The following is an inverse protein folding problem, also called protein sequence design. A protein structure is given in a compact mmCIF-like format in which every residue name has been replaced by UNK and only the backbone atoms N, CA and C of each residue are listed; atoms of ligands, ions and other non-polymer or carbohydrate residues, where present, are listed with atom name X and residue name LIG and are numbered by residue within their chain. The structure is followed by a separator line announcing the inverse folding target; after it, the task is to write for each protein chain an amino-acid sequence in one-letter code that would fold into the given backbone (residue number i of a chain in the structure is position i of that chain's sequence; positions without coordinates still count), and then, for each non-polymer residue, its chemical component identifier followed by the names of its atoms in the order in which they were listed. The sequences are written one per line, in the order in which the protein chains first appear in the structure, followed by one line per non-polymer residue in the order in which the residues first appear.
data_IF_220892997655
#
_entry.id   IF_220892997655
#
_cell.length_a   1.000
_cell.length_b   1.000
_cell.length_c   1.000
_cell.angle_alpha   90.00
_cell.angle_beta   90.00
_cell.angle_gamma   90.00
#
_symmetry.space_group_name_H-M   'P 1'
#
loop_
_entity.id
_entity.type
_entity.pdbx_description
1 polymer ?
#
# COMPACT_ATOMS: atom_id res chain seq x y z
N UNK A 1 -9.37 31.97 -4.88
CA UNK A 1 -9.42 30.55 -6.19
C UNK A 1 -10.66 29.90 -5.55
N UNK A 2 -11.83 30.45 -6.95
CA UNK A 2 -13.42 30.06 -7.13
C UNK A 2 -13.51 28.61 -6.73
N UNK A 3 -14.79 28.35 -6.81
CA UNK A 3 -14.93 26.80 -7.13
C UNK A 3 -14.22 25.75 -7.75
N UNK A 4 -13.77 26.31 -8.68
CA UNK A 4 -13.15 25.02 -9.43
C UNK A 4 -11.59 25.57 -9.01
N UNK A 5 -10.89 26.53 -8.55
CA UNK A 5 -9.81 26.19 -8.08
C UNK A 5 -9.59 25.16 -6.98
N UNK A 6 -10.60 25.12 -6.15
CA UNK A 6 -10.03 24.35 -4.78
C UNK A 6 -10.55 23.26 -5.56
N UNK A 7 -11.78 22.72 -6.18
CA UNK A 7 -11.21 21.49 -6.80
C UNK A 7 -10.19 20.77 -7.42
N UNK A 8 -9.44 21.95 -8.12
CA UNK A 8 -7.84 21.60 -8.95
C UNK A 8 -6.98 21.55 -7.74
N UNK A 9 -6.75 22.01 -6.73
CA UNK A 9 -6.11 21.98 -5.59
C UNK A 9 -6.42 20.30 -4.87
N UNK A 10 -7.56 20.37 -4.76
CA UNK A 10 -8.07 19.50 -4.42
C UNK A 10 -7.41 17.75 -4.49
N UNK A 11 -7.99 17.94 -5.67
CA UNK A 11 -7.95 16.81 -6.83
C UNK A 11 -5.95 16.16 -6.90
N UNK A 12 -5.06 17.74 -6.94
CA UNK A 12 -3.05 17.48 -6.53
C UNK A 12 -3.39 16.81 -5.15
N UNK A 13 -4.11 17.18 -4.37
CA UNK A 13 -4.04 16.81 -2.72
C UNK A 13 -3.85 15.08 -3.07
N UNK A 14 -4.82 14.63 -3.56
CA UNK A 14 -5.55 13.52 -3.65
C UNK A 14 -4.65 12.30 -4.00
N UNK A 15 -3.75 12.53 -4.24
CA UNK A 15 -2.32 11.62 -4.18
C UNK A 15 -1.99 11.27 -3.41
N UNK A 16 -1.66 11.93 -2.27
CA UNK A 16 -1.33 12.04 -1.01
C UNK A 16 -1.64 11.47 0.11
N UNK A 17 -3.41 11.57 -0.29
CA UNK A 17 -3.87 11.26 0.89
C UNK A 17 -4.93 9.75 0.34
N UNK A 18 -4.96 9.30 -0.42
CA UNK A 18 -5.66 7.89 -1.03
C UNK A 18 -4.81 6.91 -0.93
N UNK A 19 -3.75 7.02 -0.76
CA UNK A 19 -2.70 6.14 -0.43
C UNK A 19 -2.44 6.11 1.04
N UNK A 20 -3.14 5.15 1.79
CA UNK A 20 -3.30 4.66 3.23
C UNK A 20 -2.10 3.26 2.93
N UNK A 21 -1.65 2.93 2.45
CA UNK A 21 -0.66 1.41 2.45
C UNK A 21 0.78 1.78 2.42
N UNK A 22 1.36 3.38 2.94
CA UNK A 22 2.90 3.48 2.74
C UNK A 22 2.77 4.02 3.49
N UNK A 23 2.61 4.48 4.52
CA UNK A 23 3.78 5.22 5.68
C UNK A 23 4.61 6.12 5.84
N UNK A 24 4.94 6.68 5.23
CA UNK A 24 6.11 7.01 5.42
C UNK A 24 7.08 6.92 6.95
N UNK A 25 6.21 7.02 7.88
CA UNK A 25 6.27 7.21 9.38
C UNK A 25 6.17 5.52 9.65
N UNK A 26 5.72 5.07 8.96
CA UNK A 26 5.94 3.65 9.72
C UNK A 26 7.25 2.91 9.20
N UNK A 27 7.91 3.31 7.95
CA UNK A 27 9.20 2.60 7.69
C UNK A 27 9.82 3.21 8.33
N UNK A 28 10.01 4.99 8.58
CA UNK A 28 10.81 5.93 9.50
C UNK A 28 11.24 5.43 10.85
N UNK A 29 9.86 4.81 11.66
CA UNK A 29 9.72 4.07 12.96
C UNK A 29 10.44 2.85 12.91
N UNK A 30 10.59 1.81 11.89
CA UNK A 30 11.10 0.77 11.67
C UNK A 30 12.64 0.84 11.54
N UNK A 31 12.89 1.62 10.48
CA UNK A 31 14.85 1.99 10.74
C UNK A 31 15.22 2.96 11.87
N UNK A 32 14.49 3.64 12.92
CA UNK A 32 14.93 4.08 13.95
C UNK A 32 15.02 2.85 15.12
N UNK A 33 14.30 1.91 14.89
CA UNK A 33 13.97 1.08 15.74
C UNK A 33 15.33 0.25 15.65
N UNK A 34 15.80 -0.27 14.33
CA UNK A 34 17.03 -0.87 13.83
C UNK A 34 18.41 -0.14 14.18
N UNK A 35 18.46 0.90 14.52
CA UNK A 35 19.30 1.55 15.01
C UNK A 35 19.44 2.32 16.29
N UNK A 36 18.35 1.40 16.98
CA UNK A 36 18.64 1.72 18.33
C UNK A 36 19.94 1.80 19.53
N UNK A 37 20.56 1.05 19.03
CA UNK A 37 22.34 0.46 19.49
C UNK A 37 22.81 1.36 18.95
N UNK A 38 22.74 2.34 17.92
CA UNK A 38 23.40 3.89 17.21
C UNK A 38 23.79 5.19 18.16
N UNK A 39 25.02 5.13 18.77
CA UNK A 39 24.75 6.74 19.02
C UNK A 39 24.43 8.23 18.90
N UNK A 40 24.81 8.17 17.14
CA UNK A 40 24.72 9.20 15.99
C UNK A 40 23.11 8.84 15.81
N UNK A 41 21.97 9.49 16.10
CA UNK A 41 20.81 8.81 15.50
C UNK A 41 20.59 9.89 14.47
N UNK A 42 20.89 11.14 14.09
CA UNK A 42 20.80 12.00 13.78
C UNK A 42 21.64 11.71 12.40
N UNK A 43 22.85 11.42 11.94
CA UNK A 43 23.32 10.96 10.93
C UNK A 43 22.80 9.46 10.31
N UNK A 44 21.78 8.56 10.96
CA UNK A 44 20.94 7.98 10.54
C UNK A 44 19.45 9.16 9.70
N UNK A 45 19.00 9.40 10.55
CA UNK A 45 17.86 10.16 10.13
C UNK A 45 18.25 11.05 8.94
N UNK A 46 18.86 11.75 8.57
CA UNK A 46 19.56 12.11 7.50
C UNK A 46 20.07 11.43 6.75
N UNK A 47 20.45 10.04 6.30
CA UNK A 47 20.82 9.73 5.69
C UNK A 47 19.73 8.28 5.40
N UNK A 48 18.62 8.50 5.68
CA UNK A 48 17.23 8.05 5.51
C UNK A 48 16.82 9.09 4.44
N UNK A 49 17.17 10.40 4.91
CA UNK A 49 15.96 11.93 4.40
C UNK A 49 16.75 11.56 3.43
N UNK A 50 18.14 11.67 2.84
CA UNK A 50 18.49 11.63 1.90
C UNK A 50 18.60 10.71 0.81
N UNK A 51 18.04 9.78 1.31
CA UNK A 51 17.70 8.37 0.91
C UNK A 51 16.13 8.42 -0.31
N UNK A 52 15.57 8.98 0.63
CA UNK A 52 13.67 9.47 0.04
C UNK A 52 13.76 10.35 -1.06
N UNK A 53 14.77 11.31 -0.32
CA UNK A 53 15.04 12.29 -1.73
C UNK A 53 15.36 11.58 -2.96
N UNK A 54 16.86 11.19 -3.23
CA UNK A 54 17.35 10.52 -4.11
C UNK A 54 16.50 9.13 -4.67
N UNK A 55 15.00 8.80 -3.99
CA UNK A 55 14.55 7.96 -4.72
C UNK A 55 13.07 8.53 -5.45
N UNK A 56 12.89 9.93 -4.96
CA UNK A 56 12.15 10.76 -5.87
C UNK A 56 12.69 11.21 -7.19
N UNK A 57 13.81 11.63 -6.99
CA UNK A 57 14.67 11.55 -8.24
C UNK A 57 14.39 10.86 -8.81
N UNK A 58 15.24 9.83 -8.31
CA UNK A 58 15.56 8.25 -9.57
C UNK A 58 14.44 7.69 -9.83
N UNK A 59 12.75 7.82 -9.05
CA UNK A 59 11.43 7.16 -9.47
C UNK A 59 10.97 8.32 -10.68
N UNK A 60 11.26 9.73 -10.85
CA UNK A 60 11.12 10.56 -11.68
C UNK A 60 11.22 10.12 -12.76
N UNK A 61 13.19 10.16 -12.78
CA UNK A 61 13.56 10.13 -14.07
C UNK A 61 13.48 8.88 -14.80
N UNK A 62 13.77 7.68 -14.23
CA UNK A 62 13.21 6.64 -14.64
C UNK A 62 11.83 6.33 -15.03
N UNK A 63 10.70 6.90 -14.55
CA UNK A 63 9.47 6.76 -15.51
C UNK A 63 9.27 7.74 -16.66
N UNK A 64 10.13 8.72 -16.48
CA UNK A 64 9.93 9.46 -17.58
C UNK A 64 10.50 9.02 -18.77
N UNK A 65 11.73 8.53 -18.67
CA UNK A 65 13.03 7.59 -19.10
C UNK A 65 12.20 6.47 -19.89
N UNK A 66 11.54 5.74 -19.31
CA UNK A 66 10.74 4.61 -20.47
C UNK A 66 9.62 4.73 -20.91
N UNK A 67 8.86 6.21 -20.22
CA UNK A 67 7.76 6.88 -20.56
C UNK A 67 8.08 6.66 -22.23
N UNK A 68 8.95 7.67 -22.11
CA UNK A 68 9.57 8.23 -23.63
C UNK A 68 10.02 7.06 -24.91
N UNK A 69 10.50 6.21 -23.70
CA UNK A 69 11.71 4.84 -24.69
C UNK A 69 10.44 4.01 -25.34
N UNK A 70 9.82 3.57 -24.99
CA UNK A 70 8.95 2.33 -24.49
C UNK A 70 7.27 3.08 -25.34
N UNK A 71 6.88 4.20 -25.02
CA UNK A 71 5.86 5.07 -24.94
C UNK A 71 4.81 4.10 -23.89
N UNK A 72 4.54 5.54 -23.14
CA UNK A 72 3.86 5.34 -22.22
C UNK A 72 2.33 4.50 -22.40
N UNK A 73 2.15 4.63 -23.24
CA UNK A 73 0.33 3.57 -23.63
C UNK A 73 1.59 1.77 -23.82
N UNK A 74 2.43 1.62 -23.72
CA UNK A 74 2.76 0.58 -23.94
C UNK A 74 3.42 -0.07 -22.66
N UNK A 75 3.52 0.61 -21.49
CA UNK A 75 3.68 0.25 -19.97
C UNK A 75 2.85 0.22 -19.46
N UNK A 76 2.52 -0.24 -17.73
CA UNK A 76 2.07 -0.81 -17.20
C UNK A 76 0.47 0.22 -17.38
N UNK A 77 -0.76 -0.37 -17.82
CA UNK A 77 -1.74 0.36 -17.66
C UNK A 77 -1.89 1.43 -16.48
N UNK A 78 -1.98 0.43 -15.31
CA UNK A 78 -2.73 1.08 -13.68
C UNK A 78 -1.33 2.66 -13.51
N UNK A 79 0.12 1.93 -13.79
CA UNK A 79 0.75 3.45 -13.16
C UNK A 79 0.85 4.36 -14.06
N UNK A 80 1.05 4.70 -15.74
CA UNK A 80 1.35 5.41 -16.84
C UNK A 80 -0.30 5.79 -16.95
N UNK A 81 -1.23 5.41 -17.14
CA UNK A 81 -2.54 5.64 -17.71
C UNK A 81 -3.79 5.79 -16.38
N UNK A 82 -3.97 5.02 -16.18
CA UNK A 82 -5.55 4.87 -15.06
C UNK A 82 -5.23 5.36 -13.83
N UNK A 83 -3.94 5.42 -13.39
CA UNK A 83 -4.07 6.09 -11.48
C UNK A 83 -3.67 7.35 -11.96
N UNK A 84 -2.88 7.84 -13.13
CA UNK A 84 -3.26 9.95 -13.16
C UNK A 84 -4.05 9.97 -13.99
N UNK A 85 -5.10 9.35 -14.77
CA UNK A 85 -5.94 9.79 -15.09
C UNK A 85 -7.29 9.79 -13.98
N UNK A 86 -7.06 9.21 -13.73
CA UNK A 86 -8.23 8.45 -12.47
C UNK A 86 -8.68 10.24 -11.98
N UNK A 87 -7.68 10.85 -11.27
CA UNK A 87 -7.58 12.00 -10.32
C UNK A 87 -8.35 13.00 -11.24
N UNK A 88 -7.59 13.45 -12.32
CA UNK A 88 -7.98 14.21 -13.41
C UNK A 88 -9.25 14.21 -13.71
N UNK A 89 -10.20 12.89 -14.33
CA UNK A 89 -11.17 12.39 -14.52
C UNK A 89 -12.21 12.81 -13.85
N UNK A 90 -12.22 12.34 -12.58
CA UNK A 90 -13.00 12.72 -10.95
C UNK A 90 -13.04 14.26 -11.39
N UNK A 91 -11.68 15.11 -10.69
CA UNK A 91 -11.92 16.26 -11.06
C UNK A 91 -12.62 17.14 -12.16
N UNK A 92 -13.07 16.30 -13.47
CA UNK A 92 -12.98 17.12 -14.66
C UNK A 92 -15.08 17.14 -14.57
N UNK A 93 -15.07 15.43 -13.93
CA UNK A 93 -16.59 15.26 -14.02
C UNK A 93 -16.93 15.86 -12.94
N UNK A 94 -16.63 15.94 -11.99
CA UNK A 94 -17.35 17.65 -10.91
C UNK A 94 -17.46 18.65 -11.46
N UNK A 95 -16.47 19.14 -12.02
CA UNK A 95 -16.58 20.88 -12.93
C UNK A 95 -17.21 20.66 -13.74
N UNK A 96 -17.80 19.15 -15.05
CA UNK A 96 -18.59 19.69 -15.84
C UNK A 96 -20.01 19.40 -15.04
N UNK A 97 -20.34 18.86 -13.80
CA UNK A 97 -21.77 18.64 -13.46
C UNK A 97 -21.60 18.63 -12.00
N UNK A 98 -21.46 20.05 -11.44
CA UNK A 98 -21.90 20.69 -9.97
C UNK A 98 -23.00 20.07 -9.33
N UNK A 99 -22.69 18.98 -8.80
CA UNK A 99 -23.84 17.88 -7.97
C UNK A 99 -24.20 18.81 -6.79
N UNK A 100 -25.35 19.23 -6.33
CA UNK A 100 -25.73 19.26 -5.19
C UNK A 100 -24.91 18.74 -3.82
N UNK A 101 -24.54 19.22 -2.57
CA UNK A 101 -24.10 18.35 -1.54
C UNK A 101 -24.76 17.07 -1.56
N UNK A 102 -23.88 15.54 -1.82
CA UNK A 102 -24.53 14.38 -1.42
C UNK A 102 -24.68 14.39 0.02
N UNK A 103 -25.97 14.09 0.74
CA UNK A 103 -26.22 14.19 2.33
C UNK A 103 -26.16 12.92 2.62
N UNK A 104 -26.36 11.85 1.56
CA UNK A 104 -26.47 10.77 1.69
C UNK A 104 -24.74 9.93 1.96
N UNK A 105 -24.42 10.21 1.18
CA UNK A 105 -22.63 10.27 1.06
C UNK A 105 -22.34 10.66 2.54
N UNK A 106 -22.62 11.79 2.56
CA UNK A 106 -22.44 12.47 4.03
C UNK A 106 -22.96 11.78 5.06
N UNK A 107 -23.95 10.89 5.40
CA UNK A 107 -25.18 10.42 6.10
C UNK A 107 -24.03 9.00 6.28
N UNK A 108 -23.79 8.30 5.28
CA UNK A 108 -22.84 7.36 5.57
C UNK A 108 -21.58 7.23 5.55
N UNK A 109 -20.72 8.36 5.35
CA UNK A 109 -19.51 8.72 6.14
C UNK A 109 -19.86 9.10 7.59
N UNK A 110 -21.08 9.85 8.25
CA UNK A 110 -21.00 9.79 9.62
C UNK A 110 -21.73 8.47 10.17
N UNK A 111 -22.29 7.59 9.48
CA UNK A 111 -22.52 6.00 9.91
C UNK A 111 -21.01 5.37 9.71
N UNK A 112 -20.35 5.34 9.21
CA UNK A 112 -18.89 4.48 9.31
C UNK A 112 -18.12 5.37 10.90
N UNK A 113 -18.56 6.90 10.41
CA UNK A 113 -17.22 7.20 11.58
C UNK A 113 -17.70 6.62 12.90
N UNK A 114 -19.03 6.70 13.48
CA UNK A 114 -19.56 6.24 14.06
C UNK A 114 -19.76 4.53 14.97
N UNK A 115 -19.24 3.88 13.52
CA UNK A 115 -19.14 2.35 14.02
C UNK A 115 -17.70 2.38 14.13
N UNK A 116 -17.35 3.09 13.76
CA UNK A 116 -15.41 2.93 13.92
C UNK A 116 -15.00 3.69 14.95
N UNK A 117 -15.80 4.72 15.41
CA UNK A 117 -15.64 5.38 16.84
C UNK A 117 -16.04 4.43 18.00
N UNK A 118 -16.66 3.92 17.72
CA UNK A 118 -17.69 2.53 18.92
C UNK A 118 -16.89 1.50 18.80
N UNK A 119 -16.02 0.91 17.73
CA UNK A 119 -15.38 -0.15 17.95
C UNK A 119 -13.74 0.38 18.64
N UNK A 120 -13.22 1.64 17.68
CA UNK A 120 -12.08 2.10 19.33
C UNK A 120 -12.59 2.38 20.26
N UNK A 121 -13.44 2.68 20.46
CA UNK A 121 -13.80 2.68 21.86
C UNK A 121 -14.58 1.84 23.23
N UNK A 122 -14.71 0.55 22.53
CA UNK A 122 -15.05 -1.04 23.13
C UNK A 122 -13.69 -1.55 22.62
N UNK A 123 -12.62 -1.66 21.71
CA UNK A 123 -11.11 -1.81 22.13
C UNK A 123 -10.76 -0.80 22.85
N UNK A 124 -10.76 0.25 23.51
CA UNK A 124 -9.78 0.80 24.65
C UNK A 124 -10.53 0.44 26.06
N UNK A 125 -11.32 0.01 25.98
CA UNK A 125 -12.30 -0.60 27.45
C UNK A 125 -12.02 -1.89 27.76
N UNK A 126 -12.07 -2.78 26.61
CA UNK A 126 -12.40 -4.01 26.65
C UNK A 126 -10.99 -5.02 25.68
N UNK A 127 -9.85 -4.91 26.47
CA UNK A 127 -9.22 -5.96 26.11
C UNK A 127 -9.33 -7.34 25.21
N UNK A 128 -10.20 -7.83 25.44
CA UNK A 128 -10.67 -9.48 25.19
C UNK A 128 -11.31 -9.24 23.83
N UNK A 129 -11.39 -8.53 23.37
CA UNK A 129 -12.50 -8.09 22.14
C UNK A 129 -11.75 -8.48 20.79
N UNK A 130 -11.87 -9.60 20.04
CA UNK A 130 -10.76 -10.36 19.23
C UNK A 130 -11.03 -9.63 17.76
N UNK A 131 -11.38 -8.69 17.68
CA UNK A 131 -12.53 -8.11 16.35
C UNK A 131 -11.15 -6.73 16.16
N UNK A 132 -10.22 -7.56 15.42
CA UNK A 132 -9.09 -5.52 15.31
C UNK A 132 -9.92 -4.70 14.01
N UNK A 133 -9.95 -3.85 14.47
CA UNK A 133 -10.82 -2.85 13.73
C UNK A 133 -9.92 -2.25 12.21
N UNK A 134 -8.46 -2.61 12.58
CA UNK A 134 -7.62 -2.38 11.06
C UNK A 134 -8.21 -3.05 10.39
N UNK A 135 -9.41 -4.41 10.27
CA UNK A 135 -9.38 -4.88 9.38
C UNK A 135 -10.71 -4.60 8.66
N UNK A 136 -11.53 -3.52 9.26
CA UNK A 136 -12.30 -2.12 8.35
C UNK A 136 -11.17 -1.35 7.53
N UNK A 137 -10.35 -0.80 8.23
CA UNK A 137 -9.98 0.24 8.01
C UNK A 137 -9.04 -0.54 6.67
N UNK A 138 -8.99 -1.51 6.38
CA UNK A 138 -8.08 -1.91 5.16
C UNK A 138 -8.84 -2.27 4.24
N UNK A 139 -10.11 -2.87 4.62
CA UNK A 139 -11.34 -3.47 3.63
C UNK A 139 -11.54 -2.95 2.57
N UNK A 140 -11.22 -1.89 2.56
CA UNK A 140 -11.76 -0.47 1.03
C UNK A 140 -10.37 -0.63 -0.03
N UNK A 141 -9.40 -1.46 0.26
CA UNK A 141 -8.14 -1.44 -0.27
C UNK A 141 -8.56 -2.54 -1.26
N UNK A 142 -8.03 -2.28 -2.83
CA UNK A 142 -8.11 -3.29 -3.64
C UNK A 142 -7.36 -4.17 -3.53
N UNK A 143 -6.43 -4.38 -3.17
CA UNK A 143 -5.45 -5.36 -2.62
C UNK A 143 -5.49 -6.05 -1.26
N UNK A 144 -6.52 -5.89 -0.56
CA UNK A 144 -6.94 -6.62 0.44
C UNK A 144 -8.58 -6.97 0.46
N UNK A 145 -8.88 -6.79 -0.87
CA UNK A 145 -9.56 -7.59 -1.56
C UNK A 145 -9.18 -9.41 -2.56
N UNK A 146 -8.03 -9.34 -2.26
CA UNK A 146 -7.25 -10.52 -2.87
C UNK A 146 -6.33 -11.19 -1.77
N UNK A 147 -5.94 -10.36 -1.11
CA UNK A 147 -5.15 -10.67 0.48
C UNK A 147 -5.77 -11.26 1.56
N UNK A 148 -7.56 -11.08 1.78
CA UNK A 148 -7.78 -11.60 2.65
C UNK A 148 -8.16 -12.76 2.89
N UNK A 149 -8.36 -13.71 2.25
CA UNK A 149 -8.01 -15.46 1.96
C UNK A 149 -6.91 -15.49 2.20
N UNK A 150 -5.75 -14.96 2.21
CA UNK A 150 -4.18 -15.34 2.52
C UNK A 150 -4.17 -15.34 3.77
N UNK A 151 -4.61 -13.88 4.25
CA UNK A 151 -4.25 -13.41 5.60
C UNK A 151 -5.35 -14.47 6.33
N UNK A 152 -6.68 -14.97 6.54
CA UNK A 152 -7.24 -15.58 7.22
C UNK A 152 -6.80 -17.39 7.28
N UNK A 153 -5.52 -17.63 6.02
CA UNK A 153 -5.03 -18.80 5.83
C UNK A 153 -4.00 -18.71 6.82
N UNK A 154 -3.55 -17.55 6.54
CA UNK A 154 -1.91 -17.09 7.95
C UNK A 154 -2.44 -17.32 9.35
N UNK A 155 -3.81 -16.83 9.44
CA UNK A 155 -4.23 -16.46 10.95
C UNK A 155 -4.76 -18.12 10.87
N UNK A 156 -5.37 -18.69 10.41
CA UNK A 156 -5.73 -19.66 11.08
C UNK A 156 -4.56 -20.66 11.35
N UNK A 157 -4.08 -21.12 10.21
CA UNK A 157 -2.79 -22.13 10.93
C UNK A 157 -1.64 -21.50 11.91
N UNK A 158 -1.99 -19.62 11.76
CA UNK A 158 -1.02 -19.56 13.17
C UNK A 158 -1.55 -19.80 14.69
N UNK A 159 -2.88 -19.57 14.12
CA UNK A 159 -3.74 -19.78 15.76
C UNK A 159 -3.76 -21.70 16.40
N UNK A 160 -3.63 -22.48 15.11
CA UNK A 160 -3.30 -23.90 15.31
C UNK A 160 -1.94 -24.70 15.58
N UNK A 161 -0.90 -23.59 15.27
CA UNK A 161 0.40 -23.55 15.37
C UNK A 161 0.41 -23.60 17.14
N UNK A 162 0.00 -21.95 17.49
CA UNK A 162 0.28 -21.74 18.77
C UNK A 162 -0.24 -22.66 19.91
N UNK A 163 -1.57 -22.62 19.59
CA UNK A 163 -2.65 -23.80 20.16
C UNK A 163 -2.01 -25.55 20.39
N UNK A 164 -1.64 -25.75 19.77
CA UNK A 164 -1.01 -27.12 19.71
C UNK A 164 0.60 -27.38 19.61
N UNK A 165 0.86 -26.23 19.54
CA UNK A 165 2.48 -26.70 19.33
C UNK A 165 3.35 -25.58 19.87
N UNK A 166 2.60 -24.49 20.73
CA UNK A 166 3.81 -23.69 21.51
C UNK A 166 4.54 -22.55 20.61
N UNK A 167 5.69 -21.83 21.06
CA UNK A 167 6.66 -21.20 20.31
C UNK A 167 7.11 -22.01 19.58
N UNK A 168 7.83 -23.01 20.49
CA UNK A 168 8.87 -23.49 19.43
C UNK A 168 8.46 -24.10 18.27
N UNK A 169 7.19 -24.92 18.03
CA UNK A 169 6.53 -25.23 16.42
C UNK A 169 6.90 -23.96 15.58
N UNK A 170 6.09 -22.69 16.23
CA UNK A 170 6.13 -21.22 15.18
C UNK A 170 7.23 -21.28 14.94
N UNK A 171 8.21 -21.64 15.56
CA UNK A 171 9.84 -21.31 15.31
C UNK A 171 10.74 -22.08 13.93
N UNK A 172 9.92 -23.40 13.85
CA UNK A 172 10.15 -24.52 13.30
C UNK A 172 9.61 -24.47 11.88
N UNK A 173 8.26 -23.63 12.04
CA UNK A 173 7.31 -23.39 10.57
C UNK A 173 7.86 -22.21 10.02
N UNK A 174 8.63 -21.55 10.54
CA UNK A 174 8.70 -20.00 9.86
C UNK A 174 9.97 -20.16 8.91
N UNK A 175 10.66 -20.97 8.68
CA UNK A 175 11.76 -21.42 7.34
C UNK A 175 11.03 -21.84 6.29
N UNK A 176 9.73 -22.33 6.45
CA UNK A 176 8.94 -23.58 5.04
C UNK A 176 7.82 -22.06 4.67
N UNK A 177 7.49 -20.74 5.57
CA UNK A 177 7.04 -19.53 5.21
C UNK A 177 8.26 -18.66 4.22
N UNK A 178 9.37 -18.74 4.84
CA UNK A 178 10.25 -17.93 4.04
C UNK A 178 10.56 -18.70 3.06
N UNK A 179 10.69 -19.46 2.74
CA UNK A 179 10.79 -20.66 1.54
C UNK A 179 10.15 -20.38 0.79
N UNK A 180 8.58 -20.38 0.91
CA UNK A 180 7.46 -19.90 0.00
C UNK A 180 7.65 -18.44 -0.63
N UNK A 181 8.28 -17.20 0.16
CA UNK A 181 7.97 -15.94 -0.13
C UNK A 181 9.33 -15.96 -1.07
N UNK A 182 10.53 -16.61 -0.48
CA UNK A 182 11.65 -17.10 -2.04
C UNK A 182 11.51 -17.45 -3.07
N UNK A 183 10.64 -18.84 -2.84
CA UNK A 183 10.41 -19.84 -4.34
C UNK A 183 9.85 -18.81 -5.02
N UNK A 184 8.74 -18.19 -4.73
CA UNK A 184 7.99 -16.73 -5.59
C UNK A 184 9.07 -15.58 -6.27
N UNK A 185 10.38 -15.41 -5.28
CA UNK A 185 11.10 -14.22 -6.08
C UNK A 185 11.84 -15.13 -6.71
N UNK A 186 12.50 -16.35 -6.34
CA UNK A 186 13.52 -17.69 -7.02
C UNK A 186 12.65 -17.48 -8.70
N UNK A 187 11.42 -17.74 -8.63
CA UNK A 187 10.56 -18.11 -9.94
C UNK A 187 10.59 -16.70 -10.99
N UNK A 188 10.44 -15.52 -10.43
CA UNK A 188 10.55 -14.25 -10.86
C UNK A 188 11.72 -14.19 -11.47
N UNK A 189 12.70 -14.10 -10.96
CA UNK A 189 14.32 -14.28 -11.27
C UNK A 189 14.54 -15.09 -12.31
N UNK A 190 14.18 -15.95 -12.57
CA UNK A 190 14.16 -17.01 -13.33
C UNK A 190 13.44 -16.79 -14.89
N UNK A 191 12.61 -16.45 -14.56
CA UNK A 191 11.33 -16.06 -15.62
C UNK A 191 11.82 -14.63 -16.13
N UNK A 192 12.62 -13.72 -15.48
CA UNK A 192 13.39 -12.46 -16.01
C UNK A 192 14.76 -12.81 -16.56
N UNK A 193 15.05 -14.25 -16.11
CA UNK A 193 16.61 -14.21 -16.94
C UNK A 193 16.27 -14.60 -18.10
N UNK A 194 15.50 -15.15 -17.81
CA UNK A 194 15.05 -16.01 -19.58
C UNK A 194 14.64 -14.98 -20.23
N UNK A 195 14.00 -14.44 -20.19
CA UNK A 195 13.34 -12.97 -20.93
C UNK A 195 14.60 -11.93 -21.77
N UNK A 196 15.55 -11.66 -20.48
CA UNK A 196 16.36 -10.94 -20.93
C UNK A 196 17.22 -11.82 -22.27
N UNK A 197 17.78 -13.35 -22.01
CA UNK A 197 18.59 -13.75 -22.70
C UNK A 197 17.84 -14.03 -24.31
N UNK A 198 16.05 -14.01 -24.13
CA UNK A 198 15.44 -14.73 -25.56
C UNK A 198 15.56 -13.28 -26.58
N UNK A 199 15.25 -12.03 -25.29
CA UNK A 199 14.51 -10.99 -25.68
C UNK A 199 13.24 -10.44 -25.96
N UNK A 200 12.36 -11.75 -25.07
CA UNK A 200 11.17 -11.58 -25.14
C UNK A 200 10.49 -10.26 -24.47
N UNK A 201 9.70 -9.19 -24.69
CA UNK A 201 9.38 -8.63 -23.70
C UNK A 201 7.77 -8.58 -23.70
N UNK A 202 7.34 -8.05 -22.33
CA UNK A 202 5.85 -7.82 -22.06
C UNK A 202 5.31 -9.72 -21.24
N UNK A 203 5.99 -10.28 -20.73
CA UNK A 203 5.66 -11.13 -19.66
C UNK A 203 5.70 -10.61 -18.57
N UNK A 204 3.73 -10.31 -18.22
CA UNK A 204 3.26 -9.91 -16.83
C UNK A 204 4.12 -10.70 -15.34
N UNK A 205 5.38 -10.70 -15.19
CA UNK A 205 5.92 -11.56 -14.43
C UNK A 205 5.76 -11.20 -12.47
N UNK A 206 4.93 -10.08 -12.95
CA UNK A 206 4.55 -9.51 -11.27
C UNK A 206 3.33 -8.70 -11.49
N UNK A 207 2.57 -9.10 -10.74
CA UNK A 207 0.94 -8.31 -11.02
C UNK A 207 0.87 -7.30 -9.55
N UNK A 208 0.53 -6.06 -10.07
CA UNK A 208 0.29 -5.18 -8.63
C UNK A 208 -0.97 -4.46 -8.85
#
# INVERSE_FOLDING_TARGET
LGESGTIGVLSYGQVWMSDVRTFVMAAVANGLKLTESISRKGVVLWAMLIAVLIGIVVSVWTTLYYAYQSGANNANTWFFINGPRWTFDFASQYMRNPSDPDFAGLGLMGVGAAIMGILYYVRTHFLAFPVHPMGLAVSQMMLTRHMWFSVFLVWLIKAVLTRYGGPRLLGAVRPFFLGMILGQFTVIAVWLGIDVITGAQGHGLYWV
#
